data_IF_913856845588
#
_entry.id   IF_913856845588
#
_cell.length_a   1.000
_cell.length_b   1.000
_cell.length_c   1.000
_cell.angle_alpha   90.00
_cell.angle_beta   90.00
_cell.angle_gamma   90.00
#
_symmetry.space_group_name_H-M   'P 1'
#
loop_
_entity.id
_entity.type
_entity.pdbx_description
1 polymer ?
#
# COMPACT_ATOMS: atom_id res chain seq x y z
N UNK A 1 -4.35 7.33 8.18
CA UNK A 1 -3.53 6.98 7.44
C UNK A 1 -3.30 5.58 7.11
N UNK A 2 -2.11 5.28 6.31
CA UNK A 2 -1.43 4.22 5.38
C UNK A 2 -0.50 3.95 6.37
N UNK A 3 0.20 2.39 6.42
CA UNK A 3 1.88 2.18 6.74
C UNK A 3 2.67 1.84 5.34
N UNK A 4 3.63 2.94 5.36
CA UNK A 4 4.78 2.34 4.44
C UNK A 4 5.85 2.02 4.85
N UNK A 5 6.22 0.56 4.60
CA UNK A 5 7.42 0.00 4.96
C UNK A 5 8.89 1.36 4.39
N UNK A 6 9.71 0.54 4.94
CA UNK A 6 11.38 1.40 4.73
C UNK A 6 11.84 1.50 3.42
N UNK A 7 12.38 1.94 2.99
CA UNK A 7 12.96 2.11 2.05
C UNK A 7 11.81 2.10 0.71
N UNK A 8 10.68 2.19 0.74
CA UNK A 8 9.57 2.72 -0.38
C UNK A 8 9.50 3.95 -0.62
N UNK A 9 9.52 3.61 -2.31
CA UNK A 9 9.38 4.96 -3.16
C UNK A 9 7.87 4.65 -3.95
N UNK A 10 7.18 6.38 -3.48
CA UNK A 10 6.38 7.13 -4.40
C UNK A 10 6.31 7.27 -5.09
N UNK A 11 5.39 7.62 -6.12
CA UNK A 11 5.74 8.28 -7.47
C UNK A 11 4.77 9.66 -6.87
N UNK A 12 4.78 10.76 -7.84
CA UNK A 12 4.16 11.97 -7.03
C UNK A 12 2.82 11.92 -7.97
N UNK A 13 1.60 11.98 -7.81
CA UNK A 13 0.44 12.39 -7.71
C UNK A 13 0.03 11.08 -7.72
N UNK A 14 0.02 10.16 -6.81
CA UNK A 14 -0.86 8.96 -6.47
C UNK A 14 -0.91 9.30 -5.51
N UNK A 15 -2.86 8.61 -5.01
CA UNK A 15 -3.03 8.37 -3.66
C UNK A 15 -3.08 7.09 -3.12
N UNK A 16 -2.35 7.31 -1.67
CA UNK A 16 -2.57 5.48 -1.31
C UNK A 16 -3.74 5.72 -0.39
N UNK A 17 -4.54 4.74 -0.47
CA UNK A 17 -5.40 4.80 0.31
C UNK A 17 -5.40 4.23 1.70
N UNK A 18 -6.39 4.44 2.66
CA UNK A 18 -6.21 4.51 4.08
C UNK A 18 -6.38 2.64 4.33
N UNK A 19 -5.56 2.61 5.72
CA UNK A 19 -5.12 1.20 5.96
C UNK A 19 -4.46 0.40 5.14
N UNK A 20 -4.46 1.04 3.60
CA UNK A 20 -3.10 0.52 2.81
C UNK A 20 -1.48 -0.02 3.56
N UNK A 21 -1.29 -1.14 3.16
CA UNK A 21 0.02 -1.18 3.54
C UNK A 21 0.94 -1.72 2.25
N UNK A 22 2.16 -0.30 2.10
CA UNK A 22 2.82 -0.34 1.19
C UNK A 22 4.40 -1.60 2.14
N UNK A 23 5.14 -2.66 1.70
CA UNK A 23 6.11 -3.58 1.53
C UNK A 23 7.93 -2.52 2.06
N UNK A 24 8.90 -2.61 2.56
CA UNK A 24 9.82 -2.40 2.29
C UNK A 24 10.54 -2.70 0.92
N UNK A 25 10.78 -1.82 0.14
CA UNK A 25 11.81 -1.22 -0.81
C UNK A 25 10.97 -1.37 -2.25
N UNK A 26 9.79 -1.72 -1.63
CA UNK A 26 8.77 -1.09 -2.85
C UNK A 26 8.68 0.03 -3.88
N UNK A 27 8.54 0.21 -4.96
CA UNK A 27 7.93 1.39 -5.93
C UNK A 27 6.89 1.75 -6.35
N UNK A 28 6.15 2.60 -5.83
CA UNK A 28 4.71 2.62 -6.13
C UNK A 28 4.13 3.39 -7.57
N UNK A 29 3.76 2.81 -8.13
CA UNK A 29 3.64 3.49 -9.50
C UNK A 29 2.04 3.76 -10.45
N UNK A 30 0.88 3.57 -8.98
CA UNK A 30 0.20 3.95 -9.43
C UNK A 30 -0.87 3.93 -8.44
N UNK A 31 -2.36 4.19 -7.82
CA UNK A 31 -3.04 4.31 -6.91
C UNK A 31 -3.31 3.42 -5.97
N UNK A 32 -3.50 3.33 -4.64
CA UNK A 32 -3.23 1.90 -3.84
C UNK A 32 -5.32 2.44 -3.55
N UNK A 33 -5.54 0.96 -3.12
CA UNK A 33 -7.23 1.29 -2.75
C UNK A 33 -6.91 1.05 -1.16
N UNK A 34 -8.07 1.03 -0.19
CA UNK A 34 -8.28 1.21 0.86
C UNK A 34 -7.86 0.07 1.31
N UNK A 35 -7.11 -0.53 2.54
CA UNK A 35 -7.59 -1.96 2.90
C UNK A 35 -6.38 -2.40 2.21
N UNK A 36 -5.39 -2.36 1.30
CA UNK A 36 -4.80 -3.72 0.63
C UNK A 36 -3.69 -3.46 0.52
N UNK A 37 -2.69 -4.87 0.67
CA UNK A 37 -1.65 -4.59 0.83
C UNK A 37 -1.23 -5.03 -0.62
N UNK A 38 0.36 -4.25 -0.73
CA UNK A 38 1.07 -3.89 -1.96
C UNK A 38 2.47 -3.75 -1.71
N UNK A 39 3.65 -4.73 -2.46
CA UNK A 39 4.70 -4.57 -2.64
C UNK A 39 5.80 -5.08 -3.63
N UNK A 40 6.96 -5.09 -4.20
CA UNK A 40 7.83 -4.90 -4.79
C UNK A 40 8.17 -3.67 -5.49
N UNK A 41 8.90 -3.47 -7.11
CA UNK A 41 9.15 -2.70 -8.10
C UNK A 41 9.28 -3.69 -9.09
N UNK A 42 8.01 -3.06 -9.98
CA UNK A 42 6.81 -2.34 -9.18
C UNK A 42 6.35 -2.73 -8.45
N UNK A 43 5.56 -1.81 -7.86
CA UNK A 43 4.50 -2.42 -6.51
C UNK A 43 2.96 -3.16 -7.42
N UNK A 44 2.95 -4.32 -6.70
CA UNK A 44 1.69 -5.04 -7.27
C UNK A 44 1.00 -5.94 -6.08
N UNK A 45 -0.71 -5.26 -6.45
CA UNK A 45 -0.99 -5.64 -5.33
C UNK A 45 -1.44 -7.49 -5.12
N UNK A 46 -0.83 -7.66 -3.65
CA UNK A 46 -0.93 -8.96 -2.98
C UNK A 46 -1.98 -9.58 -2.22
N UNK A 47 -3.14 -8.67 -1.18
CA UNK A 47 -3.79 -8.92 -0.99
C UNK A 47 -4.93 -7.83 -0.76
N UNK A 48 -5.75 -8.27 0.21
CA UNK A 48 -6.54 -7.20 0.73
C UNK A 48 -6.55 -7.44 2.33
N UNK A 49 -6.48 -6.46 3.17
CA UNK A 49 -6.49 -6.74 4.56
C UNK A 49 -7.99 -6.90 4.50
N UNK A 50 -8.59 -7.93 5.13
CA UNK A 50 -10.18 -7.83 6.34
C UNK A 50 -9.54 -7.45 7.75
N UNK A 51 -9.36 -5.94 7.67
CA UNK A 51 -9.25 -5.50 9.22
C UNK A 51 -10.57 -6.20 9.74
N UNK A 52 -10.64 -6.96 10.89
CA UNK A 52 -12.20 -8.01 11.52
C UNK A 52 -12.93 -6.49 11.45
N UNK A 53 -13.57 -6.31 11.35
CA UNK A 53 -14.88 -5.41 11.93
C UNK A 53 -14.92 -5.53 13.68
N UNK A 54 -14.62 -4.89 14.43
CA UNK A 54 -14.78 -4.88 15.93
C UNK A 54 -16.29 -4.28 15.77
N UNK A 55 -17.21 -5.02 15.95
CA UNK A 55 -18.61 -5.72 16.33
C UNK A 55 -18.95 -5.30 14.98
#
# INVERSE_FOLDING_TARGET
>A
GASIGANATIIVGITIGQNAMIGAGSVVTKNIPDNTLWYGNPARFKDMFVIAAPY
#
